data_IF_723694194289
#
_entry.id   IF_723694194289
#
_cell.length_a   1.000
_cell.length_b   1.000
_cell.length_c   1.000
_cell.angle_alpha   90.00
_cell.angle_beta   90.00
_cell.angle_gamma   90.00
#
_symmetry.space_group_name_H-M   'P 1'
#
loop_
_entity.id
_entity.type
_entity.pdbx_description
1 polymer ?
#
# COMPACT_ATOMS: atom_id res chain seq x y z
N UNK A 1 43.48 -14.98 5.54
CA UNK A 1 43.32 -15.69 3.80
C UNK A 1 41.83 -16.78 3.89
N UNK A 2 40.47 -15.91 3.32
CA UNK A 2 39.70 -16.01 2.49
C UNK A 2 39.24 -17.34 2.30
N UNK A 3 37.73 -17.65 2.68
CA UNK A 3 36.74 -16.86 2.27
C UNK A 3 35.82 -17.35 0.83
N UNK A 4 34.56 -17.70 0.85
CA UNK A 4 33.67 -18.16 0.15
C UNK A 4 32.62 -18.78 1.04
N UNK A 5 31.76 -18.19 1.75
CA UNK A 5 30.51 -17.48 1.08
C UNK A 5 29.89 -18.60 -0.56
N UNK A 6 28.63 -19.74 0.77
CA UNK A 6 28.14 -20.24 -0.54
C UNK A 6 26.39 -19.74 -0.08
N UNK A 7 26.04 -18.69 -0.28
CA UNK A 7 25.31 -18.94 -1.72
C UNK A 7 24.08 -19.30 -1.65
N UNK A 8 22.31 -18.40 -1.49
CA UNK A 8 21.17 -18.49 -1.67
C UNK A 8 20.50 -18.21 -0.05
N UNK A 9 20.47 -17.53 0.86
CA UNK A 9 19.36 -17.24 1.02
C UNK A 9 18.44 -16.05 0.35
N UNK A 10 18.20 -16.34 -0.96
CA UNK A 10 16.95 -15.21 -1.49
C UNK A 10 15.96 -15.93 -1.70
N UNK A 11 15.04 -16.20 -0.31
CA UNK A 11 13.89 -16.47 -0.66
C UNK A 11 13.26 -15.44 0.71
N UNK A 12 12.32 -14.45 -0.21
CA UNK A 12 11.73 -13.67 0.58
C UNK A 12 10.97 -12.39 -0.53
N UNK A 13 11.15 -13.21 -1.82
CA UNK A 13 10.13 -12.40 -2.80
C UNK A 13 9.17 -12.13 -2.19
N UNK A 14 8.89 -10.64 -1.98
CA UNK A 14 7.89 -9.79 -1.11
C UNK A 14 6.56 -10.64 -1.83
N UNK A 15 5.77 -11.47 -0.92
CA UNK A 15 4.74 -12.16 -0.86
C UNK A 15 3.55 -11.20 -1.48
N UNK A 16 3.37 -10.77 -1.94
CA UNK A 16 1.94 -10.43 -2.72
C UNK A 16 1.10 -11.03 -1.92
N UNK A 17 0.36 -10.25 -1.27
CA UNK A 17 -1.21 -10.75 -0.33
C UNK A 17 -2.33 -10.91 -1.43
N UNK A 18 -3.06 -12.12 -1.23
CA UNK A 18 -4.12 -12.35 -2.35
C UNK A 18 -5.34 -11.71 -1.79
N UNK A 19 -5.35 -10.29 -2.07
CA UNK A 19 -6.44 -9.38 -2.93
C UNK A 19 -7.45 -9.29 -1.75
N UNK A 20 -8.18 -8.06 -1.84
CA UNK A 20 -9.35 -7.79 -0.71
C UNK A 20 -10.52 -8.87 -0.43
N UNK A 21 -10.47 -9.69 -1.22
CA UNK A 21 -11.41 -11.04 -1.11
C UNK A 21 -11.34 -11.69 0.57
N UNK A 22 -9.90 -12.00 0.61
CA UNK A 22 -9.86 -12.44 2.53
C UNK A 22 -11.00 -12.37 3.35
N UNK A 23 -11.16 -11.03 3.13
CA UNK A 23 -11.65 -9.98 4.60
C UNK A 23 -12.94 -9.27 4.22
N UNK A 24 -13.78 -10.40 3.27
CA UNK A 24 -15.26 -10.19 2.92
C UNK A 24 -16.40 -11.27 3.72
N UNK A 25 -15.63 -11.92 4.82
CA UNK A 25 -16.70 -12.85 4.93
C UNK A 25 -17.00 -13.15 6.55
N UNK A 26 -17.76 -11.75 6.88
CA UNK A 26 -18.92 -12.20 8.14
C UNK A 26 -20.19 -11.42 7.56
N UNK A 27 -21.01 -11.52 6.77
CA UNK A 27 -21.73 -11.32 6.44
C UNK A 27 -22.92 -11.62 6.77
N UNK A 28 -22.98 -11.75 8.23
CA UNK A 28 -24.80 -12.56 9.29
C UNK A 28 -25.89 -11.98 8.50
N UNK A 29 -26.74 -12.86 7.66
CA UNK A 29 -27.79 -12.54 7.66
C UNK A 29 -28.91 -12.46 8.92
N UNK A 30 -29.64 -11.05 8.79
CA UNK A 30 -31.19 -11.25 9.89
C UNK A 30 -31.03 -10.97 11.12
N UNK A 31 -30.99 -9.48 11.46
CA UNK A 31 -31.27 -8.77 12.73
C UNK A 31 -32.57 -7.71 12.77
N UNK A 32 -33.46 -8.12 13.61
CA UNK A 32 -34.93 -7.05 13.15
C UNK A 32 -34.27 -5.54 14.12
N UNK A 33 -34.89 -4.51 12.97
CA UNK A 33 -34.87 -3.06 13.95
C UNK A 33 -35.66 -3.40 14.99
N UNK A 34 -35.35 -2.60 16.23
CA UNK A 34 -35.87 -2.30 17.32
C UNK A 34 -35.81 -0.65 17.87
N UNK A 35 -36.93 -0.22 18.07
CA UNK A 35 -36.85 1.22 18.34
C UNK A 35 -37.07 1.31 20.09
N UNK A 36 -36.09 1.94 20.80
CA UNK A 36 -37.16 3.14 21.84
C UNK A 36 -35.75 3.60 23.23
N UNK A 37 -35.75 4.73 22.89
CA UNK A 37 -35.32 5.28 24.28
C UNK A 37 -34.94 5.40 25.27
N UNK A 38 -33.24 5.77 25.88
CA UNK A 38 -33.43 6.44 27.16
C UNK A 38 -31.92 7.32 27.16
N UNK A 39 -32.27 8.75 27.29
CA UNK A 39 -31.11 9.21 28.29
C UNK A 39 -30.20 8.91 28.92
N UNK A 40 -28.97 9.36 29.17
CA UNK A 40 -28.41 9.41 30.16
C UNK A 40 -26.96 10.26 30.16
N UNK A 41 -26.82 11.57 30.69
CA UNK A 41 -25.87 12.30 30.75
C UNK A 41 -24.51 11.90 31.17
N UNK A 42 -23.74 12.58 30.86
CA UNK A 42 -22.12 12.61 30.58
C UNK A 42 -21.73 11.99 31.59
N UNK A 43 -20.50 10.77 32.37
CA UNK A 43 -19.80 10.88 33.33
C UNK A 43 -18.56 11.48 33.17
N UNK A 44 -17.84 12.71 33.83
CA UNK A 44 -16.50 13.26 34.24
C UNK A 44 -15.88 12.26 34.78
N UNK A 45 -15.10 11.72 34.13
CA UNK A 45 -13.91 11.22 34.95
C UNK A 45 -13.35 10.03 34.56
N UNK A 46 -12.19 10.36 34.08
CA UNK A 46 -10.86 9.46 34.11
C UNK A 46 -10.42 9.48 32.15
N UNK A 47 -9.47 10.41 31.88
CA UNK A 47 -8.73 10.55 30.90
C UNK A 47 -7.77 9.45 30.99
N UNK A 48 -8.71 8.07 30.59
CA UNK A 48 -7.46 7.03 30.22
C UNK A 48 -7.05 7.35 29.09
N UNK A 49 -5.45 7.28 29.18
CA UNK A 49 -4.90 7.31 28.06
C UNK A 49 -4.56 6.12 27.25
N UNK A 50 -5.92 6.56 26.39
CA UNK A 50 -5.64 5.92 25.01
C UNK A 50 -4.52 6.12 24.52
N UNK A 51 -3.46 5.03 24.72
CA UNK A 51 -2.34 4.84 23.98
C UNK A 51 -2.89 4.14 22.64
N UNK A 52 -3.45 4.72 21.61
CA UNK A 52 -4.01 3.54 20.35
C UNK A 52 -2.89 2.84 19.80
N UNK A 53 -2.59 1.90 20.02
CA UNK A 53 -2.00 1.30 19.09
C UNK A 53 -1.05 1.76 17.87
N UNK A 54 -1.75 3.19 17.27
CA UNK A 54 -1.94 3.41 15.92
C UNK A 54 -1.18 4.75 16.04
N UNK A 55 -0.80 5.00 16.86
CA UNK A 55 0.35 6.83 17.21
C UNK A 55 1.57 5.94 16.14
N UNK A 56 2.23 5.52 16.28
CA UNK A 56 3.69 4.66 15.93
C UNK A 56 3.22 4.53 14.71
N UNK A 57 2.07 3.23 14.42
CA UNK A 57 2.07 2.75 12.54
C UNK A 57 1.71 3.94 11.93
N UNK A 58 0.94 4.67 11.94
CA UNK A 58 1.07 6.46 11.53
C UNK A 58 2.01 7.21 11.13
N UNK A 59 2.86 7.17 12.23
CA UNK A 59 4.34 8.02 12.10
C UNK A 59 5.04 6.97 11.00
N UNK A 60 5.73 6.14 11.18
CA UNK A 60 6.14 4.81 9.95
C UNK A 60 6.14 4.88 8.76
N UNK A 61 4.45 5.08 8.30
CA UNK A 61 4.07 5.10 7.07
C UNK A 61 3.99 6.82 6.30
N UNK A 62 4.30 7.50 7.34
CA UNK A 62 4.21 8.85 6.83
C UNK A 62 5.91 9.13 5.79
N UNK A 63 6.66 8.50 5.98
CA UNK A 63 8.16 8.21 5.61
C UNK A 63 8.17 8.05 3.95
N UNK A 64 7.34 7.31 3.31
CA UNK A 64 7.11 7.04 1.70
C UNK A 64 6.51 7.95 1.21
N UNK A 65 4.84 8.35 1.74
CA UNK A 65 4.23 8.88 1.18
C UNK A 65 3.68 10.36 2.10
N UNK A 66 3.49 11.62 1.25
CA UNK A 66 3.35 12.22 2.08
C UNK A 66 1.88 12.27 2.52
N UNK A 67 0.90 13.46 3.69
CA UNK A 67 -0.15 13.59 3.84
C UNK A 67 -1.34 13.93 2.73
N UNK A 68 -0.39 14.40 1.88
CA UNK A 68 -0.99 15.26 0.77
C UNK A 68 -2.13 13.51 -0.48
N UNK A 69 -0.62 13.03 -0.57
CA UNK A 69 -0.82 11.88 -1.09
C UNK A 69 -1.53 10.86 -0.21
N UNK A 70 -1.21 10.78 0.74
CA UNK A 70 -2.06 9.69 1.53
C UNK A 70 -3.78 9.95 1.69
N UNK A 71 -4.11 11.28 1.22
CA UNK A 71 -5.54 11.45 1.24
C UNK A 71 -6.33 11.39 -0.11
N UNK A 72 -5.40 11.31 -1.15
CA UNK A 72 -5.74 11.08 -2.52
C UNK A 72 -5.99 9.10 -2.66
N UNK A 73 -4.78 8.60 -2.18
CA UNK A 73 -4.76 7.60 -2.16
C UNK A 73 -5.50 6.61 -1.19
N UNK A 74 -6.27 7.37 -0.24
CA UNK A 74 -7.58 7.09 0.62
C UNK A 74 -8.73 7.41 -0.15
N UNK A 75 -8.81 8.50 -0.80
CA UNK A 75 -10.21 8.31 -1.70
C UNK A 75 -10.40 7.30 -2.66
N UNK A 76 -9.17 7.45 -3.72
CA UNK A 76 -9.07 6.67 -4.80
C UNK A 76 -9.53 4.78 -4.21
N UNK A 77 -9.01 4.83 -3.19
CA UNK A 77 -9.44 3.26 -2.31
C UNK A 77 -11.07 3.30 -2.34
N UNK A 78 -11.76 4.37 -1.87
CA UNK A 78 -13.21 4.04 -1.53
C UNK A 78 -13.72 4.13 -3.01
N UNK A 79 -12.87 4.99 -3.86
CA UNK A 79 -13.67 5.27 -4.98
C UNK A 79 -13.49 3.69 -5.56
N UNK A 80 -12.41 2.68 -5.72
CA UNK A 80 -12.33 1.22 -6.03
C UNK A 80 -13.74 0.35 -5.50
N UNK A 81 -14.12 0.70 -4.19
CA UNK A 81 -14.54 -0.01 -4.06
C UNK A 81 -16.38 0.40 -4.16
N UNK A 82 -16.52 0.90 -4.47
CA UNK A 82 -17.78 1.39 -5.61
C UNK A 82 -18.07 1.04 -6.86
N UNK A 83 -16.69 1.09 -7.69
CA UNK A 83 -16.76 1.10 -8.99
C UNK A 83 -15.37 -0.17 -9.59
N UNK A 84 -15.77 -1.12 -9.66
CA UNK A 84 -14.51 -2.24 -9.95
C UNK A 84 -13.58 -1.99 -11.47
N UNK A 85 -14.29 -0.69 -11.94
CA UNK A 85 -13.51 -0.67 -13.31
C UNK A 85 -12.72 0.39 -13.11
N UNK A 86 -12.50 0.91 -11.39
CA UNK A 86 -11.53 1.99 -11.12
C UNK A 86 -10.39 1.79 -11.80
N UNK A 87 -9.69 3.08 -12.53
CA UNK A 87 -8.61 3.33 -13.04
C UNK A 87 -8.08 4.66 -12.98
N UNK A 88 -7.78 4.97 -11.69
CA UNK A 88 -7.00 6.03 -11.62
C UNK A 88 -5.79 6.27 -11.98
N UNK A 89 -4.71 7.38 -12.08
CA UNK A 89 -3.55 7.64 -12.46
C UNK A 89 -2.89 7.64 -11.10
N UNK A 90 -1.67 7.15 -11.34
CA UNK A 90 -0.69 6.76 -10.17
C UNK A 90 -0.71 7.82 -9.28
N UNK A 91 -0.33 7.96 -8.24
CA UNK A 91 -0.45 9.02 -7.16
C UNK A 91 1.06 9.17 -6.27
N UNK A 92 2.02 8.13 -6.69
CA UNK A 92 2.78 8.09 -5.81
C UNK A 92 4.13 7.51 -6.71
N UNK A 93 5.00 7.47 -7.38
CA UNK A 93 6.40 6.53 -7.54
C UNK A 93 7.06 6.42 -6.59
N UNK A 94 7.35 5.15 -6.42
CA UNK A 94 8.72 4.16 -5.10
C UNK A 94 9.77 3.79 -6.27
N UNK A 95 10.55 3.93 -5.79
CA UNK A 95 11.98 2.96 -6.16
C UNK A 95 13.06 2.76 -5.17
N UNK A 96 14.23 2.02 -5.21
CA UNK A 96 15.05 1.59 -5.10
C UNK A 96 16.32 2.29 -5.56
N UNK A 97 16.91 3.14 -4.82
CA UNK A 97 18.07 4.16 -5.82
C UNK A 97 19.14 2.84 -6.03
N UNK A 98 19.36 1.68 -5.16
CA UNK A 98 20.56 0.76 -5.55
C UNK A 98 20.08 -0.02 -5.80
N UNK A 99 18.46 -0.50 -6.30
CA UNK A 99 17.83 -1.37 -6.86
C UNK A 99 17.51 -1.28 -8.65
N UNK A 100 16.84 -1.93 -8.81
CA UNK A 100 15.97 -1.75 -10.18
C UNK A 100 14.50 -1.97 -10.12
N UNK A 101 13.94 -2.04 -8.95
CA UNK A 101 12.73 -2.30 -8.02
C UNK A 101 11.89 -0.73 -8.30
N UNK A 102 10.95 -0.84 -8.49
CA UNK A 102 9.89 0.74 -9.29
C UNK A 102 8.56 0.03 -8.41
N UNK A 103 7.69 0.98 -8.08
CA UNK A 103 6.10 0.99 -7.62
C UNK A 103 5.13 1.85 -8.21
N UNK A 104 4.44 2.03 -8.72
CA UNK A 104 3.55 3.25 -8.78
C UNK A 104 2.30 2.89 -8.17
N UNK A 105 1.77 3.45 -7.39
CA UNK A 105 0.67 3.29 -6.25
C UNK A 105 -0.54 4.59 -6.72
N UNK A 106 -1.51 4.33 -6.58
CA UNK A 106 -2.68 4.67 -6.84
C UNK A 106 -3.93 4.83 -5.69
N UNK A 107 -3.76 3.54 -4.64
CA UNK A 107 -4.84 3.50 -3.68
C UNK A 107 -4.61 2.49 -2.43
N UNK A 108 -5.08 3.51 -1.53
CA UNK A 108 -4.68 2.47 -0.32
C UNK A 108 -5.45 2.06 0.57
N UNK A 109 -6.13 0.66 0.74
CA UNK A 109 -7.07 0.02 1.62
C UNK A 109 -7.72 1.12 2.54
N UNK A 110 -9.03 1.47 2.59
CA UNK A 110 -9.59 2.18 4.01
C UNK A 110 -9.53 1.79 4.95
N UNK A 111 -10.01 0.20 4.81
CA UNK A 111 -10.42 -0.58 6.15
C UNK A 111 -8.58 -1.00 6.51
N UNK A 112 -7.73 -0.93 5.62
CA UNK A 112 -6.26 -1.41 6.17
C UNK A 112 -5.39 -0.47 5.65
N UNK A 113 -4.92 0.55 6.25
CA UNK A 113 -4.61 1.78 5.42
C UNK A 113 -2.83 1.08 5.62
N UNK A 114 -2.34 -0.42 5.64
CA UNK A 114 -1.15 -0.96 5.27
C UNK A 114 -1.08 -1.48 3.60
N UNK A 115 -1.88 -0.96 3.55
CA UNK A 115 -1.94 -1.93 2.05
C UNK A 115 -2.16 -0.78 0.74
N UNK A 116 -1.35 -0.89 0.18
CA UNK A 116 -1.53 0.26 -1.34
C UNK A 116 -1.85 -0.81 -2.54
N UNK A 117 -2.42 -0.65 -3.79
CA UNK A 117 -2.36 -0.86 -4.71
C UNK A 117 -1.90 -0.67 -5.70
N UNK A 118 -1.31 -1.07 -6.52
CA UNK A 118 -0.63 -0.04 -7.64
C UNK A 118 0.34 -1.15 -8.91
N UNK A 119 1.10 -0.58 -9.94
CA UNK A 119 1.95 -1.40 -10.18
C UNK A 119 3.16 -1.68 -9.90
N UNK A 120 3.84 -3.24 -10.06
CA UNK A 120 5.09 -3.57 -9.13
C UNK A 120 5.81 -4.16 -10.54
N UNK A 121 7.58 -3.35 -10.28
CA UNK A 121 8.48 -3.86 -10.96
C UNK A 121 9.63 -4.49 -10.58
N UNK A 122 10.25 -5.53 -9.83
CA UNK A 122 10.99 -5.93 -9.15
C UNK A 122 12.44 -6.15 -9.85
N UNK A 123 12.30 -5.44 -11.35
CA UNK A 123 13.04 -5.49 -12.24
C UNK A 123 13.95 -7.19 -12.76
N UNK A 124 12.80 -8.12 -12.69
CA UNK A 124 12.82 -9.52 -12.82
C UNK A 124 11.83 -9.05 -13.92
N UNK A 125 12.13 -8.46 -14.87
CA UNK A 125 11.16 -9.12 -16.42
C UNK A 125 9.87 -8.78 -16.11
N UNK A 126 8.90 -8.84 -15.28
CA UNK A 126 7.50 -9.12 -14.76
C UNK A 126 7.22 -7.77 -14.02
N UNK A 127 6.52 -7.21 -14.37
CA UNK A 127 5.69 -5.99 -13.87
C UNK A 127 4.47 -6.90 -13.66
N UNK A 128 3.88 -5.97 -12.53
CA UNK A 128 2.92 -7.21 -12.15
C UNK A 128 1.85 -6.05 -11.25
N UNK A 129 0.55 -6.45 -11.31
CA UNK A 129 -0.80 -5.45 -10.99
C UNK A 129 -1.35 -6.23 -9.94
N UNK A 130 -0.91 -5.08 -8.62
CA UNK A 130 -1.91 -5.86 -6.81
C UNK A 130 -1.16 -4.86 -5.81
N UNK A 131 -1.48 -5.38 -4.53
CA UNK A 131 -1.34 -5.26 -3.41
C UNK A 131 -0.07 -5.55 -2.79
N UNK A 132 0.29 -4.14 -1.83
CA UNK A 132 1.39 -4.59 -1.64
C UNK A 132 1.39 -4.04 -0.17
N UNK A 133 2.27 -3.97 0.86
CA UNK A 133 2.52 -3.49 2.01
C UNK A 133 3.27 -2.49 2.41
N UNK A 134 2.61 -1.56 2.80
CA UNK A 134 3.90 0.26 2.65
C UNK A 134 4.79 -0.18 4.17
N UNK A 135 4.10 -0.95 5.19
CA UNK A 135 5.27 -1.46 6.31
C UNK A 135 6.50 -2.33 5.86
N UNK A 136 6.20 -3.26 5.04
CA UNK A 136 6.87 -4.39 4.27
C UNK A 136 8.20 -3.54 3.32
N UNK A 137 7.20 -2.40 2.11
CA UNK A 137 8.09 -1.60 1.54
C UNK A 137 9.20 -0.62 2.22
N UNK A 138 8.66 0.22 3.71
CA UNK A 138 9.27 0.74 4.89
C UNK A 138 10.62 0.09 5.05
N UNK A 139 10.75 -1.02 5.17
CA UNK A 139 11.48 -2.38 5.48
C UNK A 139 12.30 -2.71 4.83
N UNK A 140 12.03 -2.40 3.15
CA UNK A 140 12.82 -3.11 2.08
C UNK A 140 14.12 -2.52 2.18
N UNK A 141 15.26 -3.05 1.93
CA UNK A 141 16.49 -2.36 1.61
C UNK A 141 17.19 -2.79 0.08
N UNK A 142 17.50 -2.27 -0.69
CA UNK A 142 18.30 -2.52 -1.73
C UNK A 142 19.99 -3.12 -1.38
N UNK A 143 20.86 -3.64 -2.87
CA UNK A 143 21.56 -4.12 -2.69
C UNK A 143 22.67 -3.22 -1.88
N UNK A 144 22.57 -2.53 -1.39
CA UNK A 144 23.58 -1.69 -0.71
C UNK A 144 22.94 -1.17 0.23
N UNK A 145 22.22 -1.80 0.57
CA UNK A 145 21.08 -1.05 2.05
C UNK A 145 20.85 0.08 2.21
N UNK A 146 20.65 0.73 0.65
CA UNK A 146 19.70 2.48 0.69
C UNK A 146 18.01 1.30 1.18
N UNK A 147 16.92 2.51 2.11
CA UNK A 147 15.56 2.65 1.85
C UNK A 147 15.31 2.31 0.77
N UNK A 148 14.21 2.41 0.63
CA UNK A 148 13.24 2.97 -0.89
C UNK A 148 12.95 4.28 -0.94
N UNK A 149 12.67 4.81 -1.90
CA UNK A 149 12.42 6.08 -2.03
C UNK A 149 11.63 6.95 -3.11
N UNK A 150 11.02 8.22 -2.73
CA UNK A 150 10.15 8.67 -2.97
C UNK A 150 9.98 9.52 -4.14
N UNK A 151 9.95 9.22 -5.51
CA UNK A 151 10.27 10.05 -6.54
C UNK A 151 9.28 11.39 -6.62
N UNK A 152 10.21 12.41 -6.29
CA UNK A 152 9.53 13.75 -6.05
C UNK A 152 8.80 14.70 -7.16
N UNK A 153 9.93 13.92 -8.38
CA UNK A 153 9.82 14.66 -9.47
C UNK A 153 8.24 13.86 -10.92
N UNK A 154 8.14 13.23 -9.89
CA UNK A 154 7.10 12.24 -10.99
C UNK A 154 5.95 13.06 -11.30
N UNK A 155 5.48 12.53 -12.14
CA UNK A 155 3.81 13.25 -12.83
C UNK A 155 3.36 12.30 -13.48
N UNK A 156 2.50 11.35 -12.71
CA UNK A 156 1.10 10.81 -13.86
C UNK A 156 0.95 11.26 -15.30
N UNK A 157 1.15 10.89 -16.39
CA UNK A 157 0.73 10.95 -18.20
C UNK A 157 -0.18 9.79 -18.37
N UNK A 158 -0.49 8.70 -17.62
CA UNK A 158 -1.43 7.78 -17.96
C UNK A 158 -1.98 7.44 -16.80
N UNK A 159 -2.97 6.60 -17.03
CA UNK A 159 -4.50 5.75 -16.09
C UNK A 159 -2.78 4.62 -15.77
N UNK A 160 -3.26 3.77 -14.61
CA UNK A 160 -2.58 2.20 -14.22
C UNK A 160 -2.47 1.45 -15.66
N UNK A 161 -3.75 1.39 -15.86
CA UNK A 161 -3.69 0.41 -17.24
C UNK A 161 -2.65 0.69 -18.23
N UNK A 162 -2.64 1.84 -18.27
CA UNK A 162 -1.84 2.95 -19.62
C UNK A 162 0.03 2.39 -19.48
N UNK A 163 0.24 2.38 -17.83
CA UNK A 163 1.75 1.88 -17.29
C UNK A 163 1.65 0.75 -17.46
N UNK A 164 0.73 -0.21 -16.98
CA UNK A 164 0.61 -1.25 -16.80
C UNK A 164 1.00 -2.12 -18.09
N UNK A 165 0.08 -1.72 -19.60
CA UNK A 165 0.25 -2.21 -20.92
C UNK A 165 1.74 -1.79 -21.13
N UNK A 166 2.52 -1.00 -20.85
CA UNK A 166 3.24 -0.40 -21.52
C UNK A 166 4.68 -0.82 -20.81
N UNK A 167 4.36 -1.43 -19.63
CA UNK A 167 5.38 -1.91 -18.47
C UNK A 167 5.26 -3.54 -19.30
N UNK A 168 4.30 -4.25 -19.18
CA UNK A 168 4.51 -5.34 -19.66
C UNK A 168 4.90 -5.81 -21.40
N UNK A 169 4.90 -4.76 -22.04
CA UNK A 169 5.61 -4.64 -23.37
C UNK A 169 6.84 -4.70 -23.50
N UNK A 170 7.44 -3.46 -22.64
CA UNK A 170 8.94 -3.13 -22.37
C UNK A 170 9.94 -4.58 -21.66
N UNK A 171 8.64 -5.34 -20.53
CA UNK A 171 9.22 -5.86 -19.18
C UNK A 171 9.96 -5.36 -18.15
N UNK A 172 9.36 -3.85 -17.96
CA UNK A 172 9.43 -2.97 -16.78
C UNK A 172 9.10 -1.19 -17.25
N UNK A 173 8.82 -1.03 -15.58
CA UNK A 173 7.89 0.15 -15.72
C UNK A 173 8.86 1.35 -16.45
N UNK A 174 8.05 1.53 -17.14
CA UNK A 174 8.55 2.90 -18.20
C UNK A 174 7.68 4.66 -17.63
N UNK A 175 8.54 5.40 -17.36
CA UNK A 175 7.69 6.24 -16.59
C UNK A 175 8.51 8.05 -17.09
#
# INVERSE_FOLDING_TARGET
MGGRRSCCSLHRATAFSPSRAARRWRLRPGGRLRPLTACAAPCPGRVGQFRPATFQEFTMNNVLITAEQRIVLLANGRASLENPDFDPAPVVKLFTPDGGATWLLTEIDPDDHDHAFGLCDLGLGEPEIGWVSLNELASLRGGLGLPIERDLSFRAEKRLSGYARDARLAGRIVV
#
